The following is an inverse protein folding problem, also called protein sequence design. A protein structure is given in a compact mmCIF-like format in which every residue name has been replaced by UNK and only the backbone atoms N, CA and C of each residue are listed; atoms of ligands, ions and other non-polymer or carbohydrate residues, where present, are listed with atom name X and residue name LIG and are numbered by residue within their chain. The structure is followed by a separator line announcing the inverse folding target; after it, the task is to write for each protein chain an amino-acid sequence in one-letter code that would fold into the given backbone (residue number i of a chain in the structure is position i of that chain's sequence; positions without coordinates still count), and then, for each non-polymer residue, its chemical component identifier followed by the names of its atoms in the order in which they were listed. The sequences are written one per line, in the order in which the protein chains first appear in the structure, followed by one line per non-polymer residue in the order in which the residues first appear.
data_IF_116019594080
#
_entry.id   IF_116019594080
#
_cell.length_a   1.000
_cell.length_b   1.000
_cell.length_c   1.000
_cell.angle_alpha   90.00
_cell.angle_beta   90.00
_cell.angle_gamma   90.00
#
_symmetry.space_group_name_H-M   'P 1'
#
loop_
_entity.id
_entity.type
_entity.pdbx_description
1 polymer ?
#
# COMPACT_ATOMS: atom_id res chain seq x y z
N UNK A 1 -26.83 6.21 -87.90
CA UNK A 1 -26.42 6.01 -86.95
C UNK A 1 -27.16 6.65 -85.40
N UNK A 2 -27.47 5.96 -84.91
CA UNK A 2 -28.26 6.55 -83.67
C UNK A 2 -27.32 5.77 -82.40
N UNK A 3 -27.19 7.21 -81.85
CA UNK A 3 -26.43 6.90 -80.69
C UNK A 3 -27.34 6.93 -79.63
N UNK A 4 -27.14 5.37 -78.54
CA UNK A 4 -28.05 5.74 -77.64
C UNK A 4 -28.06 6.23 -76.53
N UNK A 5 -28.22 6.46 -75.70
CA UNK A 5 -28.24 7.22 -74.49
C UNK A 5 -27.80 6.54 -73.64
N UNK A 6 -26.88 6.53 -72.75
CA UNK A 6 -25.90 5.90 -71.83
C UNK A 6 -26.94 6.36 -71.09
N UNK A 7 -27.49 5.81 -69.89
CA UNK A 7 -27.96 5.80 -68.83
C UNK A 7 -26.90 5.57 -67.66
N UNK A 8 -26.27 6.41 -67.21
CA UNK A 8 -25.55 6.73 -65.88
C UNK A 8 -26.77 6.09 -64.91
N UNK A 9 -26.59 5.02 -64.21
CA UNK A 9 -26.88 4.82 -62.84
C UNK A 9 -26.28 5.53 -61.90
N UNK A 10 -27.18 6.23 -60.71
CA UNK A 10 -26.70 6.50 -59.83
C UNK A 10 -26.04 5.83 -58.87
N UNK A 11 -24.89 6.21 -58.79
CA UNK A 11 -23.89 4.75 -58.05
C UNK A 11 -24.50 5.55 -56.66
N UNK A 12 -25.23 4.95 -55.63
CA UNK A 12 -25.58 5.01 -54.53
C UNK A 12 -23.40 4.83 -53.53
N UNK A 13 -23.84 5.79 -53.35
CA UNK A 13 -22.16 5.46 -52.42
C UNK A 13 -23.47 5.26 -50.66
N UNK A 14 -23.35 3.75 -50.55
CA UNK A 14 -23.81 3.31 -49.33
C UNK A 14 -22.67 3.99 -48.19
N UNK A 15 -23.29 4.78 -47.84
CA UNK A 15 -22.58 5.60 -46.74
C UNK A 15 -22.75 4.21 -45.68
N UNK A 16 -21.69 3.78 -45.19
CA UNK A 16 -21.37 2.90 -44.36
C UNK A 16 -21.58 3.27 -42.93
N UNK A 17 -23.08 3.57 -42.72
CA UNK A 17 -23.75 4.13 -41.05
C UNK A 17 -23.98 3.00 -40.50
N UNK A 18 -22.80 2.23 -39.12
CA UNK A 18 -22.65 1.49 -38.61
C UNK A 18 -23.94 1.21 -37.55
N UNK A 19 -24.87 1.25 -38.01
CA UNK A 19 -26.52 0.58 -37.77
C UNK A 19 -26.00 0.50 -36.36
N UNK A 20 -26.57 0.94 -35.27
CA UNK A 20 -26.86 0.83 -33.53
C UNK A 20 -27.88 -1.07 -33.94
N UNK A 21 -28.15 -1.45 -34.26
CA UNK A 21 -29.03 -2.63 -34.57
C UNK A 21 -27.81 -3.69 -35.44
N UNK A 22 -26.87 -3.25 -35.86
CA UNK A 22 -25.82 -4.37 -36.66
C UNK A 22 -24.69 -4.68 -35.41
N UNK A 23 -24.74 -3.77 -34.83
CA UNK A 23 -24.18 -3.84 -33.85
C UNK A 23 -24.30 -4.86 -32.82
N UNK A 24 -25.82 -4.45 -32.34
CA UNK A 24 -26.92 -5.38 -31.45
C UNK A 24 -26.81 -6.81 -31.58
N UNK A 25 -26.83 -7.07 -33.21
CA UNK A 25 -27.45 -8.38 -33.54
C UNK A 25 -25.60 -9.12 -33.27
N UNK A 26 -24.44 -8.50 -34.03
CA UNK A 26 -22.89 -8.96 -34.20
C UNK A 26 -23.10 -9.61 -32.46
N UNK A 27 -23.16 -8.59 -31.40
CA UNK A 27 -22.92 -8.74 -30.07
C UNK A 27 -23.79 -9.70 -29.54
N UNK A 28 -25.29 -10.33 -30.08
CA UNK A 28 -25.92 -11.25 -29.50
C UNK A 28 -25.95 -12.95 -30.70
N UNK A 29 -24.90 -12.42 -31.60
CA UNK A 29 -24.49 -13.63 -31.76
C UNK A 29 -22.98 -14.31 -31.53
N UNK A 30 -22.14 -13.34 -30.90
CA UNK A 30 -21.32 -13.60 -29.77
C UNK A 30 -21.58 -13.38 -28.38
N UNK A 31 -22.62 -13.81 -28.28
CA UNK A 31 -23.11 -13.70 -26.72
C UNK A 31 -21.79 -14.92 -26.02
N UNK A 32 -21.82 -15.79 -26.89
CA UNK A 32 -21.06 -17.03 -26.06
C UNK A 32 -19.72 -16.76 -25.60
N UNK A 33 -18.71 -16.23 -26.51
CA UNK A 33 -17.22 -15.53 -26.20
C UNK A 33 -17.27 -14.04 -25.73
N UNK A 34 -18.54 -13.31 -25.80
CA UNK A 34 -18.40 -12.55 -24.90
C UNK A 34 -18.42 -12.62 -23.58
N UNK A 35 -19.15 -13.57 -22.73
CA UNK A 35 -19.46 -14.66 -21.76
C UNK A 35 -18.37 -15.30 -21.46
N UNK A 36 -18.17 -15.95 -22.26
CA UNK A 36 -16.90 -17.25 -21.64
C UNK A 36 -15.35 -16.42 -21.43
N UNK A 37 -14.83 -15.39 -22.47
CA UNK A 37 -13.84 -14.58 -22.47
C UNK A 37 -13.21 -14.24 -20.97
N UNK A 38 -14.43 -12.91 -20.31
CA UNK A 38 -13.99 -12.93 -19.37
C UNK A 38 -14.23 -13.51 -18.20
N UNK A 39 -15.37 -14.86 -18.34
CA UNK A 39 -15.52 -15.67 -16.99
C UNK A 39 -14.04 -16.07 -17.07
N UNK A 40 -13.10 -16.91 -18.14
CA UNK A 40 -11.84 -17.49 -18.10
C UNK A 40 -10.82 -16.48 -17.20
N UNK A 41 -11.06 -15.44 -17.90
CA UNK A 41 -9.91 -14.14 -17.07
C UNK A 41 -10.25 -14.06 -15.58
N UNK A 42 -11.38 -13.97 -15.13
CA UNK A 42 -12.32 -13.67 -13.64
C UNK A 42 -11.20 -14.97 -12.58
N UNK A 43 -11.81 -15.81 -13.65
CA UNK A 43 -11.19 -17.41 -12.98
C UNK A 43 -9.82 -17.04 -12.32
N UNK A 44 -8.79 -17.16 -13.49
CA UNK A 44 -7.40 -16.48 -13.17
C UNK A 44 -7.43 -15.45 -12.30
N UNK A 45 -8.22 -14.81 -12.52
CA UNK A 45 -7.52 -13.84 -11.32
C UNK A 45 -7.61 -13.58 -10.07
N UNK A 46 -9.17 -14.90 -9.66
CA UNK A 46 -9.12 -15.32 -8.32
C UNK A 46 -8.22 -16.18 -8.27
N UNK A 47 -7.92 -17.35 -8.60
CA UNK A 47 -7.17 -18.20 -8.45
C UNK A 47 -5.73 -17.34 -8.54
N UNK A 48 -5.46 -16.52 -9.05
CA UNK A 48 -3.82 -15.61 -8.65
C UNK A 48 -4.46 -14.93 -7.19
N UNK A 49 -5.07 -14.13 -7.05
CA UNK A 49 -5.66 -13.50 -5.51
C UNK A 49 -5.40 -14.25 -4.43
N UNK A 50 -5.96 -15.46 -4.62
CA UNK A 50 -6.22 -16.39 -3.13
C UNK A 50 -4.55 -16.99 -3.42
N UNK A 51 -3.75 -17.42 -4.14
CA UNK A 51 -2.72 -18.31 -3.77
C UNK A 51 -1.49 -17.20 -4.07
N UNK A 52 -1.49 -16.07 -4.61
CA UNK A 52 -0.11 -15.45 -4.38
C UNK A 52 -0.31 -14.06 -3.81
N UNK A 53 -1.23 -13.77 -3.42
CA UNK A 53 -1.57 -12.33 -2.71
C UNK A 53 -1.70 -12.38 -0.93
N UNK A 54 -0.34 -12.05 -0.90
CA UNK A 54 0.17 -12.04 0.87
C UNK A 54 -0.93 -10.64 1.27
N UNK A 55 -1.97 -11.58 2.32
CA UNK A 55 -2.72 -10.42 3.03
C UNK A 55 -1.47 -9.36 4.17
N UNK A 56 -1.87 -7.66 4.10
CA UNK A 56 -1.41 -6.95 4.84
C UNK A 56 -2.64 -6.74 5.41
N UNK A 57 -2.57 -6.73 6.89
CA UNK A 57 -3.45 -6.02 7.82
C UNK A 57 -2.70 -3.98 7.89
N UNK A 58 -3.10 -3.52 8.32
CA UNK A 58 -3.68 -2.14 9.07
C UNK A 58 -4.02 -2.08 10.28
N UNK A 59 -3.42 -1.36 11.59
CA UNK A 59 -3.36 -0.63 12.14
C UNK A 59 -3.52 0.68 11.97
N UNK A 60 -4.76 1.63 12.87
CA UNK A 60 -4.32 3.09 12.57
C UNK A 60 -4.83 3.29 14.50
N UNK A 61 -3.86 3.77 14.38
CA UNK A 61 -4.07 5.22 16.03
C UNK A 61 -3.89 6.28 15.35
N UNK A 62 -4.91 7.00 16.28
CA UNK A 62 -4.90 8.71 16.21
C UNK A 62 -3.99 9.60 17.25
N UNK A 63 -2.84 10.20 17.00
CA UNK A 63 -2.53 11.38 18.02
C UNK A 63 -2.50 12.53 18.12
N UNK A 64 -3.27 13.10 18.89
CA UNK A 64 -3.59 14.86 18.80
C UNK A 64 -2.15 15.16 19.54
N UNK A 65 -2.06 16.42 18.65
CA UNK A 65 -0.59 17.40 19.08
C UNK A 65 -1.52 18.22 20.03
N UNK A 66 -1.25 18.18 21.23
CA UNK A 66 -1.89 19.47 22.62
C UNK A 66 -0.75 20.42 22.36
N UNK A 67 -0.67 21.66 21.52
CA UNK A 67 0.03 22.57 22.17
C UNK A 67 -0.37 23.40 23.30
N UNK A 68 -0.94 22.64 24.47
CA UNK A 68 -0.81 22.57 25.91
C UNK A 68 0.36 22.47 27.02
N UNK A 69 1.19 23.29 27.23
CA UNK A 69 2.02 23.19 28.63
C UNK A 69 2.99 21.83 28.87
N UNK A 70 2.76 20.74 27.74
CA UNK A 70 3.52 19.46 28.15
C UNK A 70 4.83 19.85 26.94
N UNK A 71 5.64 20.92 27.03
CA UNK A 71 6.74 20.93 25.94
C UNK A 71 7.72 20.42 26.10
N UNK A 72 8.14 20.68 27.67
CA UNK A 72 8.94 20.12 28.36
C UNK A 72 9.31 18.47 28.36
N UNK A 73 8.39 17.66 28.24
CA UNK A 73 8.21 16.57 28.52
C UNK A 73 8.59 15.20 26.84
N UNK A 74 8.41 16.52 26.02
CA UNK A 74 8.42 16.06 24.72
C UNK A 74 10.00 16.50 24.27
N UNK A 75 10.05 17.63 24.35
CA UNK A 75 11.87 18.06 24.30
C UNK A 75 12.89 17.44 24.87
N UNK A 76 12.60 16.66 25.98
CA UNK A 76 13.30 15.70 26.67
C UNK A 76 12.90 14.63 26.50
N UNK A 77 12.11 13.80 25.41
CA UNK A 77 12.08 12.51 24.85
C UNK A 77 12.79 12.88 23.40
N UNK A 78 12.50 14.20 22.77
CA UNK A 78 13.32 14.00 21.27
C UNK A 78 14.81 14.23 21.50
N UNK A 79 14.87 14.87 22.77
CA UNK A 79 16.89 14.96 23.38
C UNK A 79 17.20 13.72 23.44
N UNK A 80 16.43 12.46 23.75
CA UNK A 80 17.03 11.61 24.35
C UNK A 80 17.36 10.52 23.08
N UNK A 81 16.23 11.15 22.12
CA UNK A 81 16.26 10.58 20.25
C UNK A 81 17.20 10.86 19.77
N UNK A 82 17.93 12.21 20.32
CA UNK A 82 19.02 13.13 19.45
C UNK A 82 18.41 13.93 18.54
N UNK A 83 17.01 14.29 18.85
CA UNK A 83 16.49 15.14 18.16
C UNK A 83 16.63 16.73 18.80
N UNK A 84 16.94 17.28 18.13
CA UNK A 84 17.19 18.81 18.64
C UNK A 84 15.84 19.55 18.49
N UNK A 85 15.14 19.49 19.25
CA UNK A 85 13.86 20.66 19.04
C UNK A 85 13.98 22.23 19.62
N UNK A 86 13.95 23.17 18.55
CA UNK A 86 14.14 24.49 18.47
C UNK A 86 12.78 24.95 19.60
N UNK A 87 13.14 26.08 20.33
CA UNK A 87 12.39 26.59 21.68
C UNK A 87 11.09 27.08 21.25
N UNK A 88 10.74 27.12 19.59
CA UNK A 88 9.98 28.07 19.26
C UNK A 88 8.05 27.59 18.88
N UNK A 89 7.12 28.30 19.22
CA UNK A 89 5.63 28.18 19.49
C UNK A 89 5.33 27.45 18.14
N UNK A 90 6.02 27.31 16.73
CA UNK A 90 5.59 26.98 15.87
C UNK A 90 6.07 25.37 15.34
N UNK A 91 7.05 25.03 15.77
CA UNK A 91 7.85 23.60 15.64
C UNK A 91 7.19 22.15 15.97
N UNK A 92 6.38 22.52 16.84
CA UNK A 92 5.99 21.01 17.69
C UNK A 92 4.96 20.34 16.93
N UNK A 93 4.62 20.76 15.78
CA UNK A 93 3.97 20.12 14.82
C UNK A 93 4.92 18.96 14.04
N UNK A 94 6.23 19.04 13.47
CA UNK A 94 6.99 18.41 12.64
C UNK A 94 7.20 17.64 13.25
N UNK A 95 7.56 17.49 15.07
CA UNK A 95 8.41 16.50 15.80
C UNK A 95 8.26 15.34 15.49
N UNK A 96 6.44 14.97 16.31
CA UNK A 96 5.98 13.22 16.01
C UNK A 96 6.26 12.75 14.77
N UNK A 97 6.23 13.26 13.47
CA UNK A 97 6.69 12.10 12.92
C UNK A 97 8.24 12.08 12.59
N UNK A 98 8.99 12.98 12.77
CA UNK A 98 10.31 12.58 13.02
C UNK A 98 10.96 11.84 14.12
N UNK A 99 10.41 11.94 14.95
CA UNK A 99 10.39 11.26 16.34
C UNK A 99 9.94 8.98 16.04
N UNK A 100 8.97 9.34 15.30
CA UNK A 100 8.50 8.20 15.45
C UNK A 100 9.16 7.12 14.38
N UNK A 101 9.52 8.28 13.45
CA UNK A 101 10.13 7.77 12.04
C UNK A 101 11.45 7.47 12.12
N UNK A 102 12.49 8.33 13.54
CA UNK A 102 13.62 8.03 13.71
C UNK A 102 14.01 6.80 13.83
N UNK A 103 15.40 6.42 13.43
CA UNK A 103 16.25 5.30 13.23
C UNK A 103 16.61 4.99 14.61
N UNK A 104 16.79 5.29 15.49
CA UNK A 104 16.78 5.26 17.06
C UNK A 104 15.34 4.36 18.01
N UNK A 105 14.38 5.01 17.72
CA UNK A 105 13.24 4.66 17.79
C UNK A 105 13.08 3.22 16.95
N UNK A 106 13.68 3.13 15.77
CA UNK A 106 13.76 1.20 14.72
C UNK A 106 14.00 0.50 15.41
N UNK A 107 15.45 0.97 15.76
CA UNK A 107 16.79 0.07 16.38
C UNK A 107 15.75 -0.24 17.87
N UNK A 108 15.39 0.37 18.60
CA UNK A 108 14.62 -0.06 19.57
C UNK A 108 13.42 -0.86 19.36
N UNK A 109 12.57 -0.58 18.96
CA UNK A 109 11.52 -1.79 18.43
C UNK A 109 12.08 -2.74 17.89
N UNK A 110 13.05 -2.74 17.24
CA UNK A 110 13.96 -3.83 16.76
C UNK A 110 14.40 -5.02 17.94
N UNK A 111 14.29 -4.96 18.70
CA UNK A 111 14.83 -5.69 20.05
C UNK A 111 13.60 -6.35 20.82
N UNK A 112 12.53 -5.72 20.58
CA UNK A 112 11.20 -5.96 21.04
C UNK A 112 10.53 -7.45 20.48
N UNK A 113 10.05 -8.33 21.47
CA UNK A 113 9.02 -9.61 21.01
C UNK A 113 7.83 -9.35 20.69
N UNK A 114 7.61 -9.90 19.85
CA UNK A 114 6.18 -10.27 19.08
C UNK A 114 5.48 -11.88 18.76
N UNK A 115 4.22 -11.76 19.47
CA UNK A 115 3.96 -12.77 19.10
C UNK A 115 3.43 -13.11 17.71
N UNK A 116 3.86 -14.27 16.88
CA UNK A 116 3.09 -14.02 15.57
C UNK A 116 3.03 -15.67 15.18
N UNK A 117 2.19 -15.76 14.24
CA UNK A 117 1.12 -16.96 14.09
C UNK A 117 2.53 -17.58 13.23
N UNK A 118 2.71 -17.18 12.03
CA UNK A 118 4.08 -17.69 11.43
C UNK A 118 5.31 -18.01 11.63
N UNK A 119 5.96 -17.31 12.62
CA UNK A 119 7.28 -17.35 13.53
C UNK A 119 7.58 -17.93 14.54
N UNK A 120 6.05 -18.17 15.49
CA UNK A 120 6.03 -18.26 16.66
C UNK A 120 5.47 -17.39 17.92
N UNK A 121 5.74 -17.28 18.93
CA UNK A 121 5.52 -16.54 20.51
C UNK A 121 6.72 -16.02 20.91
N UNK A 122 7.21 -15.35 21.31
CA UNK A 122 8.27 -14.14 21.64
C UNK A 122 9.61 -14.17 20.82
N UNK A 123 9.13 -13.83 19.95
CA UNK A 123 10.11 -13.59 18.62
C UNK A 123 10.62 -12.20 18.71
N UNK A 124 12.12 -11.70 18.74
CA UNK A 124 12.65 -10.43 18.24
C UNK A 124 11.86 -9.61 16.63
N UNK A 125 11.90 -8.30 16.96
CA UNK A 125 10.99 -8.10 15.64
C UNK A 125 12.37 -8.06 14.38
N UNK A 126 13.45 -8.10 14.91
CA UNK A 126 14.80 -8.27 13.56
C UNK A 126 15.06 -9.48 13.34
N UNK A 127 14.02 -10.32 14.23
CA UNK A 127 14.58 -11.86 13.39
C UNK A 127 13.13 -11.98 12.16
N UNK A 128 12.69 -11.41 12.77
CA UNK A 128 10.85 -11.82 12.00
C UNK A 128 10.64 -10.73 10.87
N UNK A 129 11.47 -9.81 10.53
CA UNK A 129 11.83 -8.37 9.48
C UNK A 129 12.94 -8.84 8.30
N UNK A 130 13.58 -9.88 8.98
CA UNK A 130 15.20 -10.27 8.08
C UNK A 130 15.14 -11.75 7.83
N UNK A 131 15.51 -12.35 8.77
CA UNK A 131 15.53 -14.02 8.33
C UNK A 131 14.71 -15.28 8.46
N UNK A 132 13.66 -14.44 9.43
CA UNK A 132 12.87 -15.45 9.68
C UNK A 132 13.15 -16.68 10.79
N UNK A 133 12.73 -17.64 10.25
CA UNK A 133 12.87 -19.42 11.04
C UNK A 133 14.53 -19.60 10.71
N UNK A 134 15.44 -19.48 10.07
CA UNK A 134 16.56 -18.78 9.40
C UNK A 134 18.01 -18.91 10.57
N UNK A 135 19.29 -19.53 9.78
CA UNK A 135 20.38 -18.73 10.89
C UNK A 135 20.70 -17.17 9.77
N UNK A 136 20.84 -16.81 10.75
CA UNK A 136 21.08 -15.70 10.02
C UNK A 136 22.55 -15.16 9.05
N UNK A 137 22.47 -15.67 7.39
CA UNK A 137 23.41 -16.03 6.70
C UNK A 137 24.13 -14.24 6.40
N UNK A 138 23.82 -13.40 6.55
CA UNK A 138 24.50 -11.73 6.39
C UNK A 138 24.70 -11.28 8.12
N UNK A 139 25.91 -10.51 8.00
CA UNK A 139 26.68 -9.97 9.26
C UNK A 139 25.00 -9.37 9.78
N UNK A 140 25.05 -9.04 11.49
CA UNK A 140 24.12 -8.32 12.06
C UNK A 140 24.15 -6.83 11.70
N UNK A 141 25.33 -5.97 11.12
CA UNK A 141 25.06 -4.56 10.49
C UNK A 141 24.15 -4.63 9.54
N UNK A 142 24.18 -5.78 8.89
CA UNK A 142 23.16 -5.38 7.60
C UNK A 142 22.15 -5.72 8.21
N UNK A 143 21.72 -6.66 8.49
CA UNK A 143 20.02 -7.25 9.05
C UNK A 143 19.46 -6.12 10.02
N UNK A 144 20.74 -5.44 11.05
CA UNK A 144 19.85 -4.17 11.67
C UNK A 144 19.98 -2.91 10.60
N UNK A 145 20.67 -2.92 9.58
CA UNK A 145 20.17 -1.81 8.74
C UNK A 145 18.69 -2.51 8.00
N UNK A 146 18.58 -3.47 7.17
CA UNK A 146 17.60 -3.95 6.80
C UNK A 146 16.28 -3.92 7.67
N UNK A 147 16.35 -4.58 9.29
CA UNK A 147 15.70 -4.15 10.18
C UNK A 147 15.35 -2.47 9.67
N UNK A 148 15.78 -1.83 10.33
CA UNK A 148 15.57 -0.53 10.90
C UNK A 148 14.61 0.34 9.21
N UNK A 149 15.32 0.17 8.55
CA UNK A 149 14.48 0.44 7.31
C UNK A 149 13.11 -0.66 7.48
N UNK A 150 12.67 -1.82 7.43
CA UNK A 150 11.95 -2.36 7.14
C UNK A 150 10.81 -2.03 8.32
N UNK A 151 11.06 -1.39 9.78
CA UNK A 151 10.26 -0.80 10.90
C UNK A 151 9.82 0.71 9.80
N UNK A 152 10.99 1.59 9.58
CA UNK A 152 10.30 2.37 8.87
C UNK A 152 9.38 2.62 7.52
N UNK A 153 9.67 1.22 7.17
CA UNK A 153 8.59 1.44 6.02
C UNK A 153 7.37 1.06 6.03
N UNK A 154 7.26 0.33 7.55
CA UNK A 154 5.84 -0.35 8.62
C UNK A 154 5.19 1.05 8.55
N UNK A 155 5.64 1.88 9.04
CA UNK A 155 4.95 2.94 9.63
C UNK A 155 4.50 4.52 8.59
N UNK A 156 3.57 4.21 8.37
CA UNK A 156 2.61 5.71 7.65
C UNK A 156 2.20 6.56 9.16
N UNK A 157 2.70 7.75 8.58
CA UNK A 157 2.01 8.94 9.10
C UNK A 157 1.64 10.00 8.35
N UNK A 158 0.26 10.45 8.31
CA UNK A 158 -0.26 11.26 8.12
C UNK A 158 -0.85 12.45 8.89
N UNK A 159 -0.97 13.81 8.54
CA UNK A 159 -1.17 14.96 9.16
C UNK A 159 -2.34 15.23 8.56
N UNK A 160 -3.60 15.28 9.44
CA UNK A 160 -5.32 15.50 9.30
C UNK A 160 -5.73 16.67 10.22
N UNK A 161 -5.23 17.67 10.09
CA UNK A 161 -5.86 18.88 10.57
C UNK A 161 -4.72 18.82 12.00
N UNK A 162 -5.14 19.04 13.08
CA UNK A 162 -4.71 18.76 14.30
C UNK A 162 -4.37 17.32 15.06
N UNK A 163 -4.59 16.22 13.92
CA UNK A 163 -4.19 15.19 14.07
C UNK A 163 -3.34 14.57 13.81
N UNK A 164 -2.22 13.40 13.95
CA UNK A 164 -1.58 12.47 12.90
C UNK A 164 -2.34 11.14 13.42
N UNK A 165 -3.01 10.97 12.20
CA UNK A 165 -3.00 9.58 11.80
C UNK A 165 -1.84 8.38 11.49
N UNK A 166 -1.16 7.46 12.39
CA UNK A 166 -0.46 6.57 12.61
C UNK A 166 -1.11 5.51 12.13
N UNK A 167 -0.59 5.13 10.99
CA UNK A 167 -1.10 3.79 10.46
C UNK A 167 0.18 2.79 10.46
N UNK A 168 0.05 1.52 10.81
CA UNK A 168 1.12 0.61 10.70
C UNK A 168 0.69 -0.98 10.15
N UNK A 169 1.43 -0.74 8.70
CA UNK A 169 1.03 -1.88 7.95
C UNK A 169 1.72 -3.48 8.36
N UNK A 170 1.07 -4.32 8.85
CA UNK A 170 2.04 -5.46 8.87
C UNK A 170 1.11 -7.07 8.19
N UNK A 171 2.73 -7.80 8.11
CA UNK A 171 1.81 -8.99 7.36
C UNK A 171 0.78 -10.18 8.13
N UNK A 172 0.85 -9.68 9.55
CA UNK A 172 -0.52 -10.44 10.04
C UNK A 172 -1.12 -9.25 11.58
N UNK A 173 -2.63 -9.81 11.59
CA UNK A 173 -3.48 -8.95 12.54
C UNK A 173 -2.72 -8.93 14.10
N UNK A 174 -2.66 -9.87 14.52
CA UNK A 174 -2.25 -9.90 15.60
C UNK A 174 -1.02 -8.90 15.70
N UNK A 175 0.27 -8.65 15.27
CA UNK A 175 1.40 -8.17 14.64
C UNK A 175 1.30 -6.91 14.62
N UNK A 176 -0.05 -6.01 13.86
CA UNK A 176 -0.16 -4.82 13.47
C UNK A 176 -1.13 -4.24 14.66
N UNK A 177 -1.15 -4.86 15.67
CA UNK A 177 -2.09 -4.60 16.71
C UNK A 177 -1.26 -4.12 18.13
N UNK A 178 -0.33 -4.92 17.86
CA UNK A 178 0.74 -5.22 19.42
C UNK A 178 2.01 -4.28 18.68
N UNK A 179 2.44 -3.49 17.20
CA UNK A 179 3.85 -2.93 16.91
C UNK A 179 3.39 -1.58 17.40
#
# INVERSE_FOLDING_TARGET
NQVLPQYSYPQYLEEDTISLTDILMVLARQLKIIIITPSIICTFTIIYALFFTIPFYESTAKIMSSSGSGQSQVSGLAAQFGINVGSGPTESQWVYPEIIKSRTLARTMLKRKFDTEKYGPQKPLLQILTYGEGEPVVGLDILQKTGVNGVIGMIDIQQNGSFYNLTITAPEPVFARDF
#
